data_IF_943336422857
#
_entry.id   IF_943336422857
#
_cell.length_a   1.000
_cell.length_b   1.000
_cell.length_c   1.000
_cell.angle_alpha   90.00
_cell.angle_beta   90.00
_cell.angle_gamma   90.00
#
_symmetry.space_group_name_H-M   'P 1'
#
loop_
_entity.id
_entity.type
_entity.pdbx_description
1 polymer ?
#
# COMPACT_ATOMS: atom_id res chain seq x y z
N UNK A 1 -22.51 -37.60 25.87
CA UNK A 1 -21.40 -38.45 25.35
C UNK A 1 -20.97 -38.98 24.11
N UNK A 2 -22.83 -38.90 23.07
CA UNK A 2 -22.81 -39.51 22.17
C UNK A 2 -22.12 -38.64 20.85
N UNK A 3 -22.50 -37.37 21.06
CA UNK A 3 -22.09 -36.36 19.86
C UNK A 3 -20.54 -35.86 19.99
N UNK A 4 -19.61 -36.30 21.56
CA UNK A 4 -18.08 -36.03 21.12
C UNK A 4 -17.73 -37.11 20.72
N UNK A 5 -18.55 -38.66 20.83
CA UNK A 5 -17.57 -40.13 19.82
C UNK A 5 -18.02 -39.48 18.14
N UNK A 6 -18.93 -39.22 17.68
CA UNK A 6 -19.52 -38.82 16.17
C UNK A 6 -18.67 -37.54 15.97
N UNK A 7 -18.38 -36.42 16.93
CA UNK A 7 -17.16 -35.85 16.16
C UNK A 7 -15.55 -36.35 16.46
N UNK A 8 -15.08 -37.64 17.26
CA UNK A 8 -13.73 -38.17 16.92
C UNK A 8 -13.91 -38.64 15.98
N UNK A 9 -14.85 -39.74 15.18
CA UNK A 9 -14.86 -41.07 14.15
C UNK A 9 -15.02 -39.62 12.68
N UNK A 10 -15.69 -38.30 12.89
CA UNK A 10 -15.38 -37.38 11.55
C UNK A 10 -13.80 -37.25 11.60
N UNK A 11 -13.08 -36.69 12.65
CA UNK A 11 -12.26 -36.24 12.99
C UNK A 11 -10.93 -37.58 12.13
N UNK A 12 -11.22 -38.81 12.42
CA UNK A 12 -10.36 -40.11 12.20
C UNK A 12 -10.45 -40.56 10.50
N UNK A 13 -11.78 -40.38 10.22
CA UNK A 13 -12.09 -40.48 9.15
C UNK A 13 -11.37 -39.43 7.94
N UNK A 14 -10.72 -38.22 8.28
CA UNK A 14 -9.84 -37.41 7.74
C UNK A 14 -8.17 -37.61 7.82
N UNK A 15 -8.20 -38.95 8.36
CA UNK A 15 -6.59 -39.22 8.53
C UNK A 15 -6.12 -40.38 7.23
N UNK A 16 -7.08 -41.00 6.43
CA UNK A 16 -6.60 -42.11 6.04
C UNK A 16 -6.66 -41.80 4.95
N UNK A 17 -5.96 -41.51 3.75
CA UNK A 17 -6.36 -41.61 2.47
C UNK A 17 -5.02 -40.61 1.83
N UNK A 18 -4.02 -41.29 1.38
CA UNK A 18 -2.97 -40.76 0.33
C UNK A 18 -1.82 -40.04 0.59
N UNK A 19 -0.52 -40.71 0.78
CA UNK A 19 0.41 -39.87 0.70
C UNK A 19 0.10 -39.90 -1.42
N UNK A 20 0.07 -38.57 -1.69
CA UNK A 20 0.75 -38.10 -2.79
C UNK A 20 1.05 -37.06 -2.58
N UNK A 21 2.75 -37.36 -3.21
CA UNK A 21 3.64 -36.01 -3.30
C UNK A 21 2.92 -34.96 -4.30
N UNK A 22 1.74 -33.66 -3.48
CA UNK A 22 1.86 -32.77 -4.29
C UNK A 22 2.47 -31.99 -3.77
N UNK A 23 3.80 -31.36 -4.33
CA UNK A 23 4.32 -30.22 -4.33
C UNK A 23 3.11 -29.14 -4.64
N UNK A 24 2.57 -28.53 -3.66
CA UNK A 24 1.68 -27.81 -3.56
C UNK A 24 2.46 -26.47 -4.31
N UNK A 25 2.31 -26.49 -5.19
CA UNK A 25 2.75 -24.86 -5.94
C UNK A 25 2.03 -23.70 -5.44
N UNK A 26 2.06 -23.25 -3.63
CA UNK A 26 1.04 -22.39 -3.80
C UNK A 26 1.58 -21.40 -4.71
N UNK A 27 0.03 -21.16 -5.42
CA UNK A 27 -0.03 -19.78 -6.59
C UNK A 27 0.46 -18.48 -5.42
N UNK A 28 1.42 -17.48 -6.19
CA UNK A 28 1.36 -16.29 -4.79
C UNK A 28 0.47 -15.92 -5.01
N UNK A 29 -0.29 -15.37 -3.86
CA UNK A 29 -1.38 -14.85 -3.83
C UNK A 29 -1.47 -13.52 -3.93
N UNK A 30 -2.19 -12.89 -5.27
CA UNK A 30 -2.10 -11.21 -5.78
C UNK A 30 -2.90 -10.62 -5.42
N UNK A 31 -2.69 -9.69 -4.86
CA UNK A 31 -3.47 -8.09 -3.92
C UNK A 31 -3.81 -7.63 -5.35
N UNK A 32 -4.90 -6.83 -5.31
CA UNK A 32 -4.98 -6.28 -6.10
C UNK A 32 -4.95 -5.12 -6.21
N UNK A 33 -4.65 -3.65 -6.08
CA UNK A 33 -4.45 -2.56 -5.59
C UNK A 33 -4.89 -1.13 -6.64
N UNK A 34 -5.49 -0.36 -6.10
CA UNK A 34 -6.08 0.39 -6.76
C UNK A 34 -5.03 1.80 -6.77
N UNK A 35 -4.49 2.37 -6.03
CA UNK A 35 -3.83 3.46 -5.22
C UNK A 35 -2.29 3.11 -5.06
N UNK A 36 -1.70 2.12 -5.85
CA UNK A 36 -0.34 1.77 -6.45
C UNK A 36 0.88 2.82 -6.07
N UNK A 37 0.48 3.90 -6.88
CA UNK A 37 0.92 5.08 -7.30
C UNK A 37 1.35 6.03 -6.14
N UNK A 38 1.00 5.39 -4.72
CA UNK A 38 1.29 6.11 -3.49
C UNK A 38 3.12 6.02 -3.30
N UNK A 39 3.59 4.30 -4.09
CA UNK A 39 4.61 4.79 -4.60
C UNK A 39 5.64 5.79 -4.77
N UNK A 40 5.33 6.44 -5.82
CA UNK A 40 6.07 7.72 -5.82
C UNK A 40 6.19 8.73 -5.08
N UNK A 41 5.42 8.92 -4.15
CA UNK A 41 5.19 9.83 -2.78
C UNK A 41 6.00 9.04 -1.44
N UNK A 42 6.44 8.44 -1.77
CA UNK A 42 6.89 7.49 -0.04
C UNK A 42 7.97 7.95 0.12
N UNK A 43 9.16 8.92 -0.38
CA UNK A 43 9.95 9.21 0.00
C UNK A 43 9.55 10.76 1.17
N UNK A 44 8.47 10.96 0.98
CA UNK A 44 7.76 12.16 2.10
C UNK A 44 7.08 11.39 2.85
N UNK A 45 6.43 9.90 2.92
CA UNK A 45 5.69 9.70 3.80
C UNK A 45 6.06 9.22 5.61
N UNK A 46 7.38 9.60 5.62
CA UNK A 46 7.78 9.52 6.90
C UNK A 46 7.98 10.86 7.40
N UNK A 47 8.77 11.95 6.55
CA UNK A 47 8.35 13.37 6.74
C UNK A 47 7.22 13.74 7.01
N UNK A 48 5.67 13.46 6.20
CA UNK A 48 4.45 13.84 6.60
C UNK A 48 3.66 13.05 7.83
N UNK A 49 4.24 11.93 8.13
CA UNK A 49 3.21 11.26 9.67
C UNK A 49 4.44 12.14 10.73
N UNK A 50 5.84 12.89 10.54
CA UNK A 50 6.51 13.20 11.64
C UNK A 50 5.97 14.74 11.64
N UNK A 51 5.62 15.71 11.02
CA UNK A 51 4.71 16.75 10.84
C UNK A 51 3.63 16.53 11.75
N UNK A 52 2.54 15.77 11.15
CA UNK A 52 1.48 15.54 12.06
C UNK A 52 1.19 15.15 13.24
N UNK A 53 2.66 14.65 13.67
CA UNK A 53 2.66 14.07 14.93
C UNK A 53 2.50 12.50 15.34
N UNK A 54 2.45 11.37 14.12
CA UNK A 54 2.23 10.46 14.21
C UNK A 54 2.93 9.44 14.63
N UNK A 55 4.52 9.94 14.23
CA UNK A 55 5.68 8.98 14.82
C UNK A 55 5.87 9.19 16.22
N UNK A 56 6.40 8.06 16.69
CA UNK A 56 6.87 7.54 18.24
C UNK A 56 8.36 8.68 18.56
N UNK A 57 9.15 9.20 19.22
CA UNK A 57 9.97 9.85 19.27
C UNK A 57 11.02 9.46 18.99
N UNK A 58 11.25 8.13 18.79
CA UNK A 58 12.58 7.85 18.18
C UNK A 58 12.22 7.72 16.53
N UNK A 59 10.72 7.85 16.04
CA UNK A 59 10.56 7.95 14.63
C UNK A 59 10.68 6.46 13.67
N UNK A 60 10.49 5.48 14.97
CA UNK A 60 10.79 4.18 14.63
C UNK A 60 9.40 3.66 13.96
N UNK A 61 8.39 4.05 14.43
CA UNK A 61 7.21 3.34 14.63
C UNK A 61 6.17 4.37 14.12
N UNK A 62 4.81 4.41 13.80
CA UNK A 62 3.48 4.65 14.49
C UNK A 62 3.31 4.84 15.68
N UNK A 63 3.23 5.60 16.60
CA UNK A 63 2.68 5.75 18.02
C UNK A 63 1.60 4.79 18.16
N UNK A 64 0.68 4.23 18.11
CA UNK A 64 -0.49 3.94 18.13
C UNK A 64 -1.20 3.20 17.40
N UNK A 65 -1.90 2.14 17.51
CA UNK A 65 -2.77 1.74 16.69
C UNK A 65 -3.71 2.97 15.80
N UNK A 66 -4.55 3.42 16.91
CA UNK A 66 -5.54 4.79 16.27
C UNK A 66 -5.12 5.41 14.80
N UNK A 67 -3.78 6.40 15.37
CA UNK A 67 -2.39 6.73 14.16
C UNK A 67 -2.09 6.09 12.98
N UNK A 68 -2.11 4.92 13.08
CA UNK A 68 -1.93 3.89 12.24
C UNK A 68 -3.38 3.70 10.82
N UNK A 69 -4.08 3.46 11.70
CA UNK A 69 -5.85 3.76 11.21
C UNK A 69 -6.16 4.68 10.29
N UNK A 70 -5.74 6.14 11.10
CA UNK A 70 -5.66 7.34 10.59
C UNK A 70 -5.04 7.54 9.59
N UNK A 71 -3.79 7.22 9.48
CA UNK A 71 -2.73 7.40 8.33
C UNK A 71 -3.34 6.68 7.36
N UNK A 72 -3.75 5.40 7.39
CA UNK A 72 -4.35 4.47 5.92
C UNK A 72 -5.49 5.34 5.55
N UNK A 73 -6.49 5.55 6.24
CA UNK A 73 -7.30 7.33 5.67
C UNK A 73 -6.85 8.56 4.76
N UNK A 74 -5.32 8.67 5.60
CA UNK A 74 -4.48 10.20 5.27
C UNK A 74 -3.63 9.60 3.95
N UNK A 75 -3.36 8.36 3.64
CA UNK A 75 -2.59 7.81 2.75
C UNK A 75 -3.91 7.77 1.09
N UNK A 76 -5.29 7.72 1.76
CA UNK A 76 -6.58 7.30 0.84
C UNK A 76 -6.56 8.95 0.42
N UNK A 77 -6.61 9.78 1.09
CA UNK A 77 -6.49 11.15 0.79
C UNK A 77 -5.37 12.00 -0.04
N UNK A 78 -4.45 11.76 0.23
CA UNK A 78 -3.31 11.43 -0.99
C UNK A 78 -3.64 11.19 -2.02
N UNK A 79 -4.05 10.43 -2.61
CA UNK A 79 -4.43 9.86 -3.95
C UNK A 79 -5.83 10.43 -4.34
N UNK A 80 -7.01 10.40 -3.80
CA UNK A 80 -8.31 10.85 -4.09
C UNK A 80 -8.36 12.17 -4.17
N UNK A 81 -7.78 12.60 -2.88
CA UNK A 81 -7.91 14.32 -2.61
C UNK A 81 -9.50 14.84 -2.18
N UNK A 82 -10.15 13.38 -1.82
CA UNK A 82 -11.68 13.42 -1.27
C UNK A 82 -11.92 12.11 -0.11
N UNK A 83 -12.54 12.84 0.67
CA UNK A 83 -13.20 11.68 1.73
C UNK A 83 -14.40 11.12 1.24
N UNK A 84 -14.40 9.69 1.14
CA UNK A 84 -15.81 9.19 1.08
C UNK A 84 -16.04 7.72 1.66
N UNK A 85 -16.80 6.57 1.87
CA UNK A 85 -16.46 5.28 2.32
C UNK A 85 -15.35 4.45 1.86
N UNK A 86 -14.61 3.95 2.67
CA UNK A 86 -14.07 2.43 1.44
C UNK A 86 -14.34 1.37 1.91
N UNK A 87 -13.96 0.37 0.64
CA UNK A 87 -14.03 -1.01 0.95
C UNK A 87 -12.22 -1.59 1.69
N UNK A 88 -12.44 -2.31 2.31
CA UNK A 88 -11.29 -2.89 3.26
C UNK A 88 -9.95 -3.29 1.59
N UNK A 89 -10.61 -3.82 0.64
CA UNK A 89 -9.99 -4.34 -0.29
C UNK A 89 -9.23 -2.90 -1.13
N UNK A 90 -9.80 -1.24 -0.94
CA UNK A 90 -9.19 -0.73 -1.18
C UNK A 90 -8.49 -0.01 -0.56
N UNK A 91 -8.06 -0.10 0.73
CA UNK A 91 -6.93 0.07 1.80
C UNK A 91 -5.92 -0.57 2.06
N UNK A 92 -6.12 -2.11 1.38
CA UNK A 92 -4.60 -2.91 1.35
C UNK A 92 -3.18 -2.52 1.73
N UNK A 93 -2.86 -1.90 0.55
CA UNK A 93 -1.59 -1.37 0.23
C UNK A 93 -1.53 0.01 1.49
N UNK A 94 -2.28 0.46 1.68
CA UNK A 94 -2.29 1.91 2.49
C UNK A 94 -1.66 0.92 3.97
N UNK A 95 -2.50 -0.37 4.48
CA UNK A 95 -2.50 -0.81 5.73
C UNK A 95 -1.08 -1.46 5.68
N UNK A 96 -0.43 -1.54 4.98
CA UNK A 96 0.96 -2.53 4.58
C UNK A 96 1.62 -1.34 4.91
N UNK A 97 1.48 0.09 4.35
CA UNK A 97 2.60 1.12 4.06
C UNK A 97 2.66 1.27 5.67
N UNK A 98 1.97 1.46 6.43
CA UNK A 98 1.60 2.12 8.01
C UNK A 98 2.31 0.70 8.62
N UNK A 99 2.20 -0.71 8.45
CA UNK A 99 2.40 -1.61 9.08
C UNK A 99 1.06 -2.19 10.04
N UNK A 100 0.06 -1.80 9.88
CA UNK A 100 -1.33 -1.83 10.45
C UNK A 100 -1.49 -3.58 9.77
N UNK A 101 -1.83 -4.45 10.72
CA UNK A 101 -2.40 -6.12 10.34
C UNK A 101 -3.58 -6.15 10.07
N UNK A 102 -3.71 -7.16 8.87
CA UNK A 102 -4.71 -6.78 8.35
C UNK A 102 -6.18 -7.83 9.53
N UNK A 103 -6.03 -8.19 10.31
CA UNK A 103 -6.76 -8.76 11.42
C UNK A 103 -7.43 -7.26 12.23
N UNK A 104 -6.67 -6.28 12.06
CA UNK A 104 -7.39 -5.32 13.18
C UNK A 104 -8.19 -4.62 12.25
N UNK A 105 -9.60 -4.22 12.87
CA UNK A 105 -10.94 -3.69 12.20
C UNK A 105 -10.63 -2.58 12.21
N UNK A 106 -10.88 -1.71 11.00
CA UNK A 106 -10.76 -0.38 10.72
C UNK A 106 -12.53 0.18 10.09
N UNK A 107 -12.89 1.49 10.44
CA UNK A 107 -14.03 1.98 9.75
C UNK A 107 -13.99 2.01 8.42
N UNK A 108 -15.25 2.59 7.76
CA UNK A 108 -15.44 2.48 6.36
C UNK A 108 -15.19 4.20 5.95
N UNK A 109 -15.05 4.98 6.92
CA UNK A 109 -14.88 6.24 6.92
C UNK A 109 -14.39 7.15 7.97
N UNK A 110 -12.87 7.99 8.00
CA UNK A 110 -12.92 8.70 9.04
C UNK A 110 -12.25 9.84 8.34
N UNK A 111 -13.30 10.78 9.33
CA UNK A 111 -12.94 12.47 8.61
C UNK A 111 -11.48 12.44 9.39
N UNK A 112 -10.83 13.45 8.50
CA UNK A 112 -9.69 14.00 8.25
C UNK A 112 -10.08 15.63 9.14
N UNK A 113 -8.83 16.07 9.58
CA UNK A 113 -8.71 17.12 10.33
C UNK A 113 -8.78 18.31 9.03
N UNK A 114 -8.49 19.75 9.38
CA UNK A 114 -8.23 20.48 8.19
C UNK A 114 -6.68 20.53 8.39
N UNK A 115 -6.28 20.52 9.24
CA UNK A 115 -4.72 20.71 8.97
C UNK A 115 -4.02 19.28 8.62
N UNK A 116 -4.56 18.16 8.47
CA UNK A 116 -4.16 16.87 7.78
C UNK A 116 -4.85 17.21 6.20
N UNK A 117 -5.21 17.67 6.07
CA UNK A 117 -6.22 17.99 4.52
C UNK A 117 -5.31 18.60 4.35
N UNK A 118 -4.52 19.87 4.79
CA UNK A 118 -3.94 21.07 4.22
C UNK A 118 -2.72 20.76 3.92
N UNK A 119 -2.29 20.09 5.25
CA UNK A 119 -0.51 19.36 4.90
C UNK A 119 -0.46 18.71 3.96
N UNK A 120 -1.65 17.68 3.52
CA UNK A 120 -0.89 16.69 2.61
C UNK A 120 -1.37 17.32 0.95
N UNK A 121 -2.13 18.51 1.13
CA UNK A 121 -2.64 19.11 -0.43
C UNK A 121 -1.23 20.16 -0.74
N UNK A 122 -0.84 20.38 0.66
CA UNK A 122 0.87 21.31 0.56
C UNK A 122 1.82 20.15 0.06
N UNK A 123 1.80 19.34 0.47
CA UNK A 123 2.69 17.97 0.21
C UNK A 123 2.50 17.41 -1.17
N UNK A 124 1.44 17.03 -1.52
CA UNK A 124 0.93 16.54 -3.37
C UNK A 124 1.88 17.83 -4.21
N UNK A 125 0.94 19.43 -3.98
CA UNK A 125 1.26 20.31 -4.65
C UNK A 125 2.57 20.77 -4.84
N UNK A 126 3.50 20.25 -3.63
CA UNK A 126 4.88 20.45 -4.17
C UNK A 126 5.54 19.59 -4.41
N UNK A 127 5.42 18.29 -4.38
CA UNK A 127 6.09 17.10 -5.29
C UNK A 127 5.54 17.58 -6.69
N UNK A 128 4.73 17.49 -7.07
CA UNK A 128 3.81 17.98 -8.32
C UNK A 128 4.96 18.55 -8.80
N UNK A 129 5.41 19.51 -8.31
CA UNK A 129 5.87 21.04 -8.84
C UNK A 129 7.69 21.04 -9.06
N UNK A 130 8.50 19.98 -8.07
CA UNK A 130 9.52 19.28 -7.90
C UNK A 130 9.32 18.47 -9.23
N UNK A 131 8.68 17.93 -9.74
CA UNK A 131 8.38 17.34 -11.09
C UNK A 131 8.35 17.97 -12.52
N UNK A 132 9.21 18.36 -13.30
CA UNK A 132 9.21 18.85 -14.29
C UNK A 132 8.06 18.95 -15.68
N UNK A 133 8.16 17.39 -15.66
CA UNK A 133 6.80 16.72 -16.89
C UNK A 133 5.71 16.73 -16.15
N UNK A 134 5.18 17.35 -14.99
CA UNK A 134 3.95 18.05 -14.48
C UNK A 134 3.53 19.49 -14.44
N UNK A 135 4.64 20.02 -15.26
CA UNK A 135 3.93 21.44 -15.19
C UNK A 135 3.05 21.48 -16.18
N UNK A 136 2.08 22.36 -15.90
CA UNK A 136 0.83 22.46 -16.42
C UNK A 136 -0.30 21.84 -16.14
N UNK A 137 0.22 20.15 -15.41
CA UNK A 137 -0.58 19.55 -14.91
C UNK A 137 -1.48 19.99 -13.75
N UNK A 138 -2.78 19.79 -13.37
CA UNK A 138 -3.38 20.51 -12.06
C UNK A 138 -2.83 19.34 -10.89
N UNK A 139 -3.15 19.54 -9.93
CA UNK A 139 -2.98 18.55 -8.64
C UNK A 139 -4.02 17.27 -8.86
N UNK A 140 -5.36 17.63 -9.60
CA UNK A 140 -6.54 16.69 -9.50
C UNK A 140 -5.58 15.86 -10.94
N UNK A 141 -5.56 16.02 -11.68
CA UNK A 141 -4.37 15.72 -12.84
C UNK A 141 -3.77 14.83 -12.59
N UNK A 142 -2.58 15.24 -11.61
CA UNK A 142 -1.16 14.10 -11.45
C UNK A 142 -2.38 12.76 -10.52
N UNK A 143 -2.76 13.34 -9.57
CA UNK A 143 -3.65 12.39 -8.73
C UNK A 143 -4.32 11.36 -9.73
N UNK A 144 -5.04 11.90 -10.52
CA UNK A 144 -5.74 10.53 -11.38
C UNK A 144 -4.76 9.78 -12.44
N UNK A 145 -3.73 10.96 -12.84
CA UNK A 145 -2.98 9.89 -13.55
C UNK A 145 -1.57 9.34 -13.13
N UNK A 146 -1.39 9.37 -12.19
CA UNK A 146 -0.24 9.00 -11.33
C UNK A 146 0.11 8.24 -9.79
N UNK A 147 -1.29 9.07 -8.85
CA UNK A 147 -1.48 8.63 -8.29
C UNK A 147 -2.35 6.96 -7.64
N UNK A 148 -3.76 7.93 -8.46
CA UNK A 148 -4.78 6.27 -8.71
C UNK A 148 -4.54 5.75 -9.82
N UNK A 149 -3.23 4.57 -9.50
CA UNK A 149 -3.33 3.67 -10.57
C UNK A 149 -3.52 2.35 -10.10
N UNK A 150 -3.54 1.53 -11.06
CA UNK A 150 -3.92 0.14 -10.46
C UNK A 150 -2.35 -1.08 -10.56
N UNK A 151 -2.40 -1.86 -9.68
CA UNK A 151 -1.41 -2.67 -9.66
C UNK A 151 -1.76 -3.83 -8.82
N UNK A 152 -1.22 -4.96 -8.76
CA UNK A 152 -0.44 -6.37 -8.16
C UNK A 152 0.38 -6.21 -7.43
N UNK A 153 0.05 -6.60 -5.54
CA UNK A 153 0.75 -6.83 -4.55
C UNK A 153 1.15 -7.90 -4.71
N UNK A 154 2.24 -8.81 -4.13
CA UNK A 154 2.62 -10.13 -4.13
C UNK A 154 3.68 -10.19 -3.18
N UNK A 155 3.24 -11.09 -2.10
CA UNK A 155 4.11 -11.14 -1.34
C UNK A 155 4.94 -12.39 -1.01
N UNK A 156 6.73 -11.65 -0.80
CA UNK A 156 7.53 -13.05 -1.56
C UNK A 156 8.34 -12.99 -0.15
N UNK A 157 9.16 -14.00 0.02
CA UNK A 157 9.67 -14.63 1.07
C UNK A 157 10.64 -12.49 2.40
N UNK A 158 11.52 -12.01 1.44
CA UNK A 158 11.97 -10.89 1.48
C UNK A 158 11.37 -9.91 1.61
N UNK A 159 10.58 -9.64 0.70
CA UNK A 159 10.24 -8.21 0.10
C UNK A 159 8.32 -8.56 -0.38
N UNK A 160 7.63 -7.36 -0.58
CA UNK A 160 6.63 -7.27 -1.36
C UNK A 160 7.18 -6.87 -2.73
N UNK A 161 6.16 -7.48 -3.67
CA UNK A 161 6.68 -6.97 -5.03
C UNK A 161 5.22 -6.31 -5.19
N UNK A 162 5.11 -4.80 -6.16
CA UNK A 162 4.10 -4.11 -6.32
C UNK A 162 4.49 -3.46 -7.99
N UNK A 163 4.18 -4.35 -8.75
CA UNK A 163 3.44 -4.36 -9.89
C UNK A 163 2.47 -3.72 -10.41
N UNK A 164 2.99 -2.46 -11.35
CA UNK A 164 1.97 -1.66 -11.99
C UNK A 164 1.33 -1.95 -13.49
N UNK A 165 0.14 -1.65 -13.24
CA UNK A 165 -0.12 -1.86 -14.72
C UNK A 165 0.21 -0.44 -15.73
N UNK A 166 0.67 -1.02 -16.48
CA UNK A 166 1.43 0.12 -17.39
C UNK A 166 0.47 1.21 -18.53
N UNK A 167 0.83 2.21 -18.66
CA UNK A 167 0.13 3.48 -19.30
C UNK A 167 0.79 3.64 -20.18
N UNK A 168 0.24 4.56 -21.47
CA UNK A 168 1.41 4.78 -22.61
C UNK A 168 2.13 6.37 -21.79
N UNK A 169 1.62 7.37 -20.95
CA UNK A 169 1.79 8.49 -20.19
C UNK A 169 3.03 7.80 -19.17
N UNK A 170 3.55 6.86 -18.92
CA UNK A 170 4.63 6.36 -17.85
C UNK A 170 5.92 6.64 -18.32
N UNK A 171 5.63 6.83 -19.83
CA UNK A 171 7.39 7.80 -20.24
C UNK A 171 7.54 8.70 -19.37
N UNK A 172 6.93 9.53 -19.06
CA UNK A 172 7.24 10.75 -18.37
C UNK A 172 7.98 10.36 -16.82
N UNK A 173 7.64 8.89 -16.28
CA UNK A 173 8.71 8.50 -15.14
C UNK A 173 9.87 8.36 -15.05
N UNK A 174 10.37 8.92 -16.53
CA UNK A 174 12.17 8.63 -16.80
C UNK A 174 12.79 10.19 -16.40
N UNK A 175 11.62 11.33 -16.11
CA UNK A 175 12.23 12.84 -15.63
C UNK A 175 11.96 12.48 -14.29
N UNK A 176 11.28 11.41 -13.59
CA UNK A 176 11.08 12.14 -11.95
C UNK A 176 12.47 12.33 -11.71
N UNK A 177 12.64 13.38 -10.46
CA UNK A 177 14.16 13.63 -10.29
C UNK A 177 14.47 12.61 -8.82
N UNK A 178 13.63 11.95 -8.17
CA UNK A 178 13.98 11.15 -7.39
C UNK A 178 13.46 9.53 -7.29
N UNK A 179 14.02 8.46 -6.29
CA UNK A 179 14.00 6.97 -6.42
C UNK A 179 12.97 6.70 -5.80
N UNK A 180 11.24 5.78 -6.31
CA UNK A 180 10.82 5.50 -5.64
C UNK A 180 10.76 4.02 -6.29
N UNK A 181 11.70 3.16 -6.80
CA UNK A 181 11.51 2.12 -6.50
C UNK A 181 11.75 0.95 -5.39
N UNK A 182 12.13 1.61 -3.93
CA UNK A 182 12.23 0.54 -3.15
C UNK A 182 11.63 1.60 -1.92
N UNK A 183 10.05 0.92 -1.15
CA UNK A 183 9.83 1.76 -0.05
C UNK A 183 10.39 0.72 1.24
N UNK A 184 10.92 1.57 2.31
CA UNK A 184 11.51 1.36 3.08
C UNK A 184 11.06 2.15 4.66
N UNK A 185 10.49 1.38 5.29
CA UNK A 185 10.15 2.47 6.50
C UNK A 185 10.76 1.28 7.91
N UNK A 186 11.38 1.97 8.90
CA UNK A 186 11.44 1.44 9.77
C UNK A 186 10.87 0.30 10.50
N UNK A 187 9.47 0.96 10.52
CA UNK A 187 8.46 -0.35 10.70
C UNK A 187 7.65 -0.96 9.88
N UNK A 188 8.31 -1.36 8.86
CA UNK A 188 7.76 -2.39 8.12
C UNK A 188 9.20 -3.64 8.48
N UNK A 189 8.13 -4.56 8.45
CA UNK A 189 9.18 -5.98 8.50
C UNK A 189 10.14 -6.42 6.98
N UNK A 190 9.30 -6.33 6.07
CA UNK A 190 9.53 -6.49 4.74
C UNK A 190 9.36 -5.36 3.72
N UNK A 191 10.42 -4.82 2.90
CA UNK A 191 10.60 -3.62 1.84
C UNK A 191 9.46 -3.65 0.82
N UNK A 192 9.06 -2.90 -0.06
CA UNK A 192 8.50 -3.15 -1.17
C UNK A 192 9.03 -2.83 -1.88
N UNK A 193 9.18 -3.49 -3.15
CA UNK A 193 9.85 -3.65 -4.47
C UNK A 193 9.15 -3.17 -5.23
N UNK A 194 9.26 -1.83 -6.11
CA UNK A 194 8.19 -1.07 -7.30
C UNK A 194 8.61 -1.73 -8.50
N UNK A 195 7.81 -2.44 -9.12
CA UNK A 195 7.89 -2.82 -10.77
C UNK A 195 7.13 -1.74 -11.80
N UNK A 196 7.48 -0.80 -12.41
CA UNK A 196 7.00 0.30 -12.71
C UNK A 196 7.61 0.68 -13.60
N UNK A 197 7.31 0.52 -15.29
CA UNK A 197 7.90 0.88 -16.01
C UNK A 197 9.51 0.53 -16.27
N UNK A 198 9.86 -0.48 -16.39
CA UNK A 198 11.51 -0.51 -16.68
C UNK A 198 11.71 -0.69 -18.20
N UNK A 199 12.41 -0.01 -18.43
CA UNK A 199 12.84 0.11 -19.79
C UNK A 199 13.61 -1.41 -19.84
N UNK A 200 13.46 -2.58 -21.06
CA UNK A 200 14.08 -3.67 -21.28
C UNK A 200 14.75 -3.18 -21.57
N UNK A 201 16.30 -3.25 -21.23
CA UNK A 201 17.65 -3.14 -21.96
C UNK A 201 17.37 -4.64 -22.48
N UNK A 202 17.82 -4.46 -23.81
CA UNK A 202 17.90 -5.45 -25.09
C UNK A 202 19.52 -5.56 -24.81
N UNK A 203 20.14 -6.15 -23.98
CA UNK A 203 21.42 -6.35 -24.24
C UNK A 203 21.36 -7.30 -25.49
#
# INVERSE_FOLDING_TARGET
EELLLQLCEMLQLSKDGRVGTDEATETPEFLLVENAGLCLLAPWLSRLFAILDYLDDERKSLRNTALKIRAVFLLQYIVYGEEREYRETELVFNRLLVGLLQHIPIPKQLPLTSEEKQTVDSMVAGIKANWPSMDGTSVRGFRQSFLARSGTLEQQEERWLLTMKEKTHDILLESIPWSFRQIRFPWLKKYVQVMWHEKQKFQ
#
